data_IF_152468050098
#
_entry.id   IF_152468050098
#
_cell.length_a   1.000
_cell.length_b   1.000
_cell.length_c   1.000
_cell.angle_alpha   90.00
_cell.angle_beta   90.00
_cell.angle_gamma   90.00
#
_symmetry.space_group_name_H-M   'P 1'
#
loop_
_entity.id
_entity.type
_entity.pdbx_description
1 polymer ?
#
# COMPACT_ATOMS: atom_id res chain seq x y z
N UNK A 1 8.96 -10.21 23.25
CA UNK A 1 10.37 -9.17 21.97
C UNK A 1 11.35 -10.16 22.03
N UNK A 2 11.40 -10.61 20.68
CA UNK A 2 12.96 -11.10 20.17
C UNK A 2 13.62 -10.17 18.98
N UNK A 3 15.32 -10.11 19.65
CA UNK A 3 15.80 -8.75 18.69
C UNK A 3 17.28 -9.74 18.10
N UNK A 4 17.51 -9.34 17.10
CA UNK A 4 18.80 -10.11 16.35
C UNK A 4 19.58 -9.05 15.68
N UNK A 5 20.47 -8.92 15.55
CA UNK A 5 21.99 -7.37 15.07
C UNK A 5 22.57 -7.92 13.75
N UNK A 6 22.59 -7.47 13.12
CA UNK A 6 23.04 -7.44 11.90
C UNK A 6 24.06 -6.47 11.46
N UNK A 7 24.80 -6.24 10.56
CA UNK A 7 25.81 -5.37 9.65
C UNK A 7 26.13 -5.22 8.40
N UNK A 8 25.36 -3.92 8.02
CA UNK A 8 25.84 -4.01 6.18
C UNK A 8 26.52 -2.89 6.51
N UNK A 9 27.26 -2.44 4.93
CA UNK A 9 27.81 -1.37 5.10
C UNK A 9 27.34 0.08 5.09
N UNK A 10 27.51 0.54 6.03
CA UNK A 10 27.05 1.90 6.80
C UNK A 10 25.77 1.82 7.41
N UNK A 11 25.77 0.76 7.92
CA UNK A 11 24.27 0.59 8.43
C UNK A 11 24.30 -0.98 9.54
N UNK A 12 23.75 -0.46 10.84
CA UNK A 12 23.43 -1.61 11.70
C UNK A 12 21.93 -2.04 11.75
N UNK A 13 21.66 -2.72 11.38
CA UNK A 13 20.02 -3.46 11.38
C UNK A 13 19.69 -4.29 12.47
N UNK A 14 18.88 -3.78 13.46
CA UNK A 14 18.47 -4.57 14.27
C UNK A 14 17.09 -4.95 14.48
N UNK A 15 17.04 -6.52 13.59
CA UNK A 15 15.49 -6.88 13.82
C UNK A 15 14.80 -7.21 15.17
N UNK A 16 13.57 -6.87 14.94
CA UNK A 16 12.70 -6.92 16.38
C UNK A 16 11.39 -7.90 15.75
N UNK A 17 10.98 -8.95 16.54
CA UNK A 17 9.54 -9.82 15.93
C UNK A 17 9.16 -9.66 17.60
N UNK A 18 8.21 -9.78 17.50
CA UNK A 18 6.77 -9.31 18.81
C UNK A 18 5.38 -10.07 18.40
N UNK A 19 5.66 -10.89 19.89
CA UNK A 19 3.97 -11.53 19.36
C UNK A 19 2.72 -10.31 19.67
N UNK A 20 1.98 -10.27 19.03
CA UNK A 20 0.59 -9.42 19.64
C UNK A 20 -0.61 -10.21 19.34
N UNK A 21 -1.67 -9.30 19.76
CA UNK A 21 -3.15 -9.97 19.84
C UNK A 21 -3.54 -9.88 18.32
N UNK A 22 -3.99 -10.68 17.79
CA UNK A 22 -4.64 -10.90 16.39
C UNK A 22 -5.82 -9.44 16.72
N UNK A 23 -7.01 -9.47 17.50
CA UNK A 23 -7.85 -8.57 18.07
C UNK A 23 -6.77 -7.51 19.08
N UNK A 24 -6.57 -6.40 19.10
CA UNK A 24 -6.39 -5.40 20.46
C UNK A 24 -7.35 -5.20 21.19
N UNK A 25 -8.36 -5.15 20.28
CA UNK A 25 -9.58 -4.35 21.52
C UNK A 25 -9.87 -5.48 22.08
N UNK A 26 -9.93 -7.04 21.40
CA UNK A 26 -10.97 -7.87 22.43
C UNK A 26 -10.07 -8.91 22.36
N UNK A 27 -8.81 -9.06 23.36
CA UNK A 27 -8.05 -10.56 23.03
C UNK A 27 -8.70 -11.78 23.41
N UNK A 28 -8.69 -12.58 22.45
CA UNK A 28 -8.87 -13.92 22.68
C UNK A 28 -8.58 -15.13 23.14
N UNK A 29 -6.81 -14.41 23.03
CA UNK A 29 -6.08 -15.46 23.08
C UNK A 29 -5.16 -15.56 21.80
N UNK A 30 -5.65 -15.70 20.73
CA UNK A 30 -5.28 -15.60 19.09
C UNK A 30 -3.88 -14.82 19.26
N UNK A 31 -2.85 -14.92 18.79
CA UNK A 31 -1.60 -14.29 18.05
C UNK A 31 -1.29 -14.20 17.10
N UNK A 32 -0.52 -13.10 16.57
CA UNK A 32 0.51 -13.39 15.44
C UNK A 32 1.58 -12.49 15.54
N UNK A 33 2.88 -13.10 14.63
CA UNK A 33 4.10 -12.33 14.82
C UNK A 33 4.48 -11.01 14.13
N UNK A 34 4.47 -10.00 14.69
CA UNK A 34 4.75 -8.96 13.98
C UNK A 34 6.59 -8.40 14.20
N UNK A 35 6.61 -8.14 12.85
CA UNK A 35 8.02 -7.98 12.51
C UNK A 35 8.55 -6.49 12.34
N UNK A 36 9.70 -5.89 12.94
CA UNK A 36 10.73 -4.85 12.46
C UNK A 36 11.40 -4.61 12.31
N UNK A 37 12.18 -3.81 11.47
CA UNK A 37 13.49 -3.83 11.09
C UNK A 37 14.00 -2.02 11.66
N UNK A 38 14.91 -1.97 12.72
CA UNK A 38 15.15 -0.80 12.83
C UNK A 38 16.71 -0.56 12.31
N UNK A 39 16.87 0.08 11.02
CA UNK A 39 18.16 0.95 10.31
C UNK A 39 18.48 1.99 10.87
N UNK A 40 19.56 1.42 11.46
CA UNK A 40 20.57 2.74 12.11
C UNK A 40 21.77 3.06 10.89
N UNK A 41 21.87 4.21 10.66
CA UNK A 41 23.45 4.39 9.96
C UNK A 41 24.48 4.84 11.19
N UNK A 42 25.61 5.00 10.82
CA UNK A 42 26.64 5.15 11.16
C UNK A 42 26.73 6.53 12.06
N UNK A 43 26.82 6.15 13.35
CA UNK A 43 26.65 7.46 15.32
C UNK A 43 25.36 7.79 14.72
N UNK A 44 24.66 7.02 14.48
CA UNK A 44 22.90 7.66 14.64
C UNK A 44 22.78 6.79 15.67
N UNK A 45 23.29 6.13 16.54
CA UNK A 45 22.51 5.25 18.12
C UNK A 45 21.83 6.24 18.69
N UNK A 46 21.81 7.52 18.79
CA UNK A 46 20.92 8.27 19.77
C UNK A 46 19.92 8.91 19.23
N UNK A 47 19.61 9.02 17.71
CA UNK A 47 18.78 9.76 16.98
C UNK A 47 17.71 9.03 17.18
N UNK A 48 16.23 10.13 17.33
CA UNK A 48 15.11 9.52 17.24
C UNK A 48 14.44 8.74 16.49
N UNK A 49 13.42 8.50 16.56
CA UNK A 49 12.78 7.02 16.13
C UNK A 49 12.07 7.83 15.00
N UNK A 50 12.32 7.29 13.59
CA UNK A 50 11.04 7.46 12.54
C UNK A 50 10.57 5.98 12.19
N UNK A 51 8.92 5.91 12.16
CA UNK A 51 8.56 4.77 11.48
C UNK A 51 8.05 5.25 10.27
N UNK A 52 8.69 3.92 9.22
CA UNK A 52 7.95 4.24 7.87
C UNK A 52 6.55 3.56 7.88
N UNK A 53 5.97 3.59 7.63
CA UNK A 53 4.37 3.05 6.80
C UNK A 53 4.02 2.67 5.48
N UNK A 54 4.06 1.89 5.38
CA UNK A 54 4.08 1.69 4.22
C UNK A 54 2.45 1.69 3.52
N UNK A 55 2.71 1.91 1.56
CA UNK A 55 1.42 1.94 1.02
C UNK A 55 0.85 0.83 0.55
N UNK A 56 -0.03 0.12 -0.18
CA UNK A 56 -0.92 -0.51 -0.52
C UNK A 56 -1.98 -0.40 -0.25
N UNK A 57 -2.65 -1.37 0.38
CA UNK A 57 -2.08 -2.34 1.68
C UNK A 57 -1.50 -3.51 1.53
N UNK A 58 -1.04 -3.91 2.51
CA UNK A 58 -0.61 -5.42 1.94
C UNK A 58 0.54 -5.65 1.65
N UNK A 59 1.59 -4.53 1.25
CA UNK A 59 3.08 -4.57 1.20
C UNK A 59 3.47 -4.60 2.50
N UNK A 60 5.19 -5.17 2.57
CA UNK A 60 6.13 -5.12 3.51
C UNK A 60 6.86 -3.95 3.39
N UNK A 61 7.75 -3.38 4.57
CA UNK A 61 8.44 -2.78 3.86
C UNK A 61 9.68 -2.90 3.24
N UNK A 62 10.23 -1.78 2.55
CA UNK A 62 11.04 -2.17 2.15
C UNK A 62 12.60 -2.50 2.44
N UNK A 63 13.42 -3.06 1.95
CA UNK A 63 14.57 -3.86 2.39
C UNK A 63 16.03 -2.69 2.25
N UNK A 64 16.45 -2.42 3.49
CA UNK A 64 17.08 -1.26 3.77
C UNK A 64 18.60 -1.84 3.23
N UNK A 65 19.29 -0.96 2.27
CA UNK A 65 20.72 -1.01 1.88
C UNK A 65 21.38 0.32 1.26
N UNK A 66 22.43 0.82 1.38
CA UNK A 66 22.83 2.04 1.03
C UNK A 66 23.49 1.86 -0.55
N UNK A 67 23.45 0.92 -0.90
CA UNK A 67 23.60 0.68 -2.71
C UNK A 67 23.10 1.51 -3.35
N UNK A 68 23.36 2.85 -3.70
CA UNK A 68 22.45 3.51 -4.35
C UNK A 68 21.43 3.31 -5.58
N UNK A 69 21.66 1.88 -6.31
CA UNK A 69 20.96 1.26 -7.08
C UNK A 69 19.49 0.50 -6.43
N UNK A 70 20.03 0.15 -5.53
CA UNK A 70 18.95 -0.55 -4.73
C UNK A 70 18.12 -0.05 -3.37
N UNK A 71 18.76 1.04 -2.57
CA UNK A 71 18.23 1.50 -2.05
C UNK A 71 17.00 2.10 -1.83
N UNK A 72 15.78 2.69 -1.09
CA UNK A 72 15.15 2.84 -1.11
C UNK A 72 15.09 4.28 -1.00
N UNK A 73 15.36 5.34 -2.06
CA UNK A 73 15.76 6.48 -2.36
C UNK A 73 15.55 7.73 -1.25
N UNK A 74 14.94 7.45 -0.58
CA UNK A 74 14.56 8.42 0.61
C UNK A 74 15.06 7.63 2.08
N UNK A 75 15.45 6.68 1.94
CA UNK A 75 16.20 6.30 3.58
C UNK A 75 17.12 6.97 3.91
N UNK A 76 18.30 6.88 3.03
CA UNK A 76 19.64 7.91 3.39
C UNK A 76 19.18 8.88 3.60
N UNK A 77 18.37 9.80 3.18
CA UNK A 77 17.66 11.13 3.92
C UNK A 77 17.08 11.13 5.16
N UNK A 78 16.71 10.27 5.56
CA UNK A 78 15.92 9.93 6.50
C UNK A 78 16.70 9.21 8.04
N UNK A 79 18.41 8.58 8.06
CA UNK A 79 18.88 8.10 8.33
C UNK A 79 20.20 9.43 8.78
N UNK A 80 19.93 10.91 7.85
CA UNK A 80 20.65 11.48 8.28
C UNK A 80 20.08 12.15 9.67
N UNK A 81 19.31 12.13 10.20
CA UNK A 81 17.64 12.75 11.49
C UNK A 81 17.33 11.46 12.61
N UNK A 82 16.93 10.51 11.89
CA UNK A 82 16.59 9.42 12.67
C UNK A 82 17.02 7.82 12.39
N UNK A 83 16.77 7.03 13.24
CA UNK A 83 16.68 5.81 13.37
C UNK A 83 15.33 5.85 12.53
N UNK A 84 15.61 4.67 11.47
CA UNK A 84 14.10 4.42 10.80
C UNK A 84 13.98 2.91 10.96
N UNK A 85 12.35 2.82 11.64
CA UNK A 85 11.87 1.28 12.03
C UNK A 85 10.93 1.36 11.03
N UNK A 86 11.40 0.40 9.84
CA UNK A 86 10.70 -0.46 8.82
C UNK A 86 9.70 -1.82 9.41
N UNK A 87 8.54 -1.09 9.19
CA UNK A 87 7.31 -2.05 9.99
C UNK A 87 7.13 -2.81 8.33
N UNK A 88 7.08 -4.56 8.62
CA UNK A 88 6.21 -4.98 7.77
C UNK A 88 4.64 -5.45 8.65
N UNK A 89 4.13 -4.71 7.99
CA UNK A 89 2.25 -4.92 8.65
C UNK A 89 2.06 -6.03 8.99
N UNK A 90 1.14 -6.28 9.24
CA UNK A 90 0.80 -7.34 9.86
C UNK A 90 -0.22 -8.47 9.01
N UNK A 91 0.30 -9.43 8.34
CA UNK A 91 -0.26 -10.06 7.59
C UNK A 91 0.86 -9.87 6.12
N UNK A 92 2.10 -9.38 6.10
CA UNK A 92 2.75 -9.07 4.99
C UNK A 92 4.42 -9.35 5.46
N UNK A 93 5.10 -9.60 4.64
CA UNK A 93 6.79 -9.92 4.85
C UNK A 93 6.97 -11.11 5.66
N UNK A 94 7.68 -10.38 6.74
CA UNK A 94 7.66 -11.44 7.97
C UNK A 94 6.78 -11.39 8.76
N UNK A 95 5.83 -10.59 9.02
CA UNK A 95 4.62 -10.70 9.81
C UNK A 95 3.36 -11.26 9.74
N UNK A 96 3.95 -12.38 10.13
CA UNK A 96 2.64 -13.73 9.76
C UNK A 96 1.74 -13.53 8.05
N UNK A 97 2.69 -13.97 7.12
CA UNK A 97 2.22 -13.46 6.11
C UNK A 97 1.12 -14.11 5.63
N UNK A 98 -0.14 -13.22 4.67
CA UNK A 98 -0.94 -14.20 4.32
C UNK A 98 -0.71 -14.71 2.66
N UNK A 99 -0.74 -15.81 2.58
CA UNK A 99 -0.54 -16.46 1.20
C UNK A 99 -1.89 -17.60 1.03
N UNK A 100 -2.14 -17.73 -0.05
CA UNK A 100 -3.08 -18.45 -0.98
C UNK A 100 -2.69 -19.99 -0.53
N UNK A 101 -1.42 -20.17 -0.58
CA UNK A 101 -1.27 -21.54 -0.89
C UNK A 101 0.35 -22.39 0.76
N UNK A 102 -0.81 -23.02 0.87
CA UNK A 102 0.13 -23.56 2.24
C UNK A 102 1.63 -23.67 1.74
N UNK A 103 2.91 -23.77 2.34
CA UNK A 103 3.97 -24.33 1.75
C UNK A 103 4.19 -25.70 2.86
N UNK A 104 3.77 -26.68 2.24
CA UNK A 104 4.20 -27.76 3.65
C UNK A 104 5.45 -28.31 3.04
N UNK A 105 6.21 -28.41 4.36
CA UNK A 105 7.66 -28.60 4.31
C UNK A 105 7.70 -30.28 3.06
N UNK A 106 8.47 -29.96 2.45
CA UNK A 106 9.07 -31.91 2.18
C UNK A 106 8.58 -32.46 3.06
N UNK A 107 8.20 -33.54 2.25
CA UNK A 107 8.21 -35.04 3.41
C UNK A 107 9.41 -35.46 3.66
N UNK A 108 10.11 -35.32 4.95
CA UNK A 108 11.94 -36.49 5.14
C UNK A 108 12.30 -34.34 5.29
N UNK A 109 12.17 -33.73 4.66
CA UNK A 109 12.95 -32.28 5.27
C UNK A 109 12.88 -31.82 6.61
N UNK A 110 14.61 -32.37 6.92
CA UNK A 110 14.66 -31.51 8.33
C UNK A 110 15.02 -30.23 8.64
N UNK A 111 14.52 -29.55 9.25
CA UNK A 111 14.69 -27.78 9.39
C UNK A 111 16.35 -27.76 9.67
N UNK A 112 17.08 -27.63 8.64
CA UNK A 112 18.30 -27.03 8.99
C UNK A 112 18.51 -25.56 8.55
N UNK A 113 18.80 -24.85 8.79
CA UNK A 113 19.32 -23.48 9.20
C UNK A 113 18.90 -22.48 10.05
N UNK A 114 19.03 -21.39 9.57
CA UNK A 114 18.42 -19.83 10.62
C UNK A 114 16.82 -19.76 10.41
N UNK A 115 16.22 -20.22 9.64
CA UNK A 115 14.74 -20.33 9.76
C UNK A 115 14.22 -22.05 9.94
N UNK A 116 15.05 -22.78 10.78
CA UNK A 116 14.12 -23.73 11.49
C UNK A 116 12.80 -23.83 12.25
N UNK A 117 12.50 -22.69 13.03
CA UNK A 117 11.66 -22.41 13.97
C UNK A 117 10.81 -21.54 13.30
N UNK A 118 10.56 -21.01 11.90
CA UNK A 118 9.54 -20.32 11.85
C UNK A 118 8.60 -21.79 10.72
N UNK A 119 7.77 -22.31 11.41
CA UNK A 119 6.67 -23.01 10.77
C UNK A 119 5.80 -21.91 10.21
N UNK A 120 6.13 -21.43 9.05
CA UNK A 120 5.05 -20.91 8.42
C UNK A 120 3.77 -21.36 8.04
N UNK A 121 2.81 -21.36 8.93
CA UNK A 121 1.62 -21.75 9.20
C UNK A 121 0.62 -21.01 8.24
N UNK A 122 0.27 -20.71 7.07
CA UNK A 122 -0.21 -20.27 6.50
C UNK A 122 -1.66 -19.76 7.32
N UNK A 123 -2.02 -18.41 7.46
CA UNK A 123 -2.72 -18.23 8.83
C UNK A 123 -4.12 -18.48 8.50
N UNK A 124 -4.23 -18.62 7.34
CA UNK A 124 -6.05 -18.65 6.55
C UNK A 124 -6.14 -20.34 6.36
N UNK A 125 -4.69 -21.38 6.34
CA UNK A 125 -5.17 -22.65 5.84
C UNK A 125 -6.26 -23.55 7.05
N UNK A 126 -6.82 -24.04 6.50
CA UNK A 126 -7.65 -25.11 7.21
C UNK A 126 -9.23 -24.19 8.37
N UNK A 127 -9.15 -22.84 8.01
CA UNK A 127 -10.23 -22.27 8.43
C UNK A 127 -12.10 -22.05 7.57
N UNK A 128 -12.60 -22.02 7.65
CA UNK A 128 -13.73 -21.61 6.67
C UNK A 128 -13.60 -20.81 6.20
N UNK A 129 -14.83 -20.16 5.18
CA UNK A 129 -14.80 -18.91 4.38
C UNK A 129 -15.17 -17.84 5.73
N UNK A 130 -15.41 -18.04 6.31
CA UNK A 130 -16.30 -16.98 7.53
C UNK A 130 -15.57 -16.70 8.99
N UNK A 131 -14.64 -17.65 8.73
CA UNK A 131 -13.29 -17.68 9.90
C UNK A 131 -12.52 -16.93 8.75
N UNK A 132 -11.92 -16.99 7.65
CA UNK A 132 -11.08 -16.28 7.02
C UNK A 132 -11.92 -15.01 7.20
N UNK A 133 -12.69 -14.49 6.69
CA UNK A 133 -12.84 -13.24 6.54
C UNK A 133 -13.03 -12.63 8.17
N UNK A 134 -13.30 -12.97 9.01
CA UNK A 134 -12.78 -12.54 10.45
C UNK A 134 -11.47 -12.27 10.40
N UNK A 135 -10.64 -13.14 10.40
CA UNK A 135 -9.23 -13.10 10.21
C UNK A 135 -8.75 -12.16 9.51
N UNK A 136 -9.54 -11.39 8.06
CA UNK A 136 -8.78 -10.62 7.61
C UNK A 136 -9.61 -9.42 7.87
N UNK A 137 -10.23 -8.90 8.57
CA UNK A 137 -10.96 -7.96 9.15
C UNK A 137 -10.04 -7.30 9.74
N UNK A 138 -9.19 -7.98 10.53
CA UNK A 138 -8.03 -7.55 11.89
C UNK A 138 -6.37 -7.18 10.93
N UNK A 139 -6.61 -6.93 9.64
CA UNK A 139 -5.31 -6.67 8.82
C UNK A 139 -5.29 -4.86 8.23
N UNK A 140 -6.40 -4.64 8.55
CA UNK A 140 -6.48 -3.15 8.38
C UNK A 140 -5.76 -2.10 9.53
N UNK A 141 -5.83 -0.89 9.28
CA UNK A 141 -4.85 0.52 9.26
C UNK A 141 -5.31 0.77 11.31
N UNK A 142 -6.10 0.22 11.66
CA UNK A 142 -6.37 0.67 12.75
C UNK A 142 -5.67 -0.27 13.96
N UNK A 143 -5.75 -2.16 13.26
CA UNK A 143 -4.68 -3.07 14.03
C UNK A 143 -3.22 -2.18 13.86
N UNK A 144 -2.93 -2.13 12.48
CA UNK A 144 -1.94 -1.70 12.28
C UNK A 144 -0.97 -0.69 13.38
N UNK A 145 -1.73 0.04 13.45
CA UNK A 145 -1.46 1.10 14.95
C UNK A 145 -0.88 0.75 16.29
N UNK A 146 -2.07 -0.39 16.41
CA UNK A 146 -1.99 -0.89 17.70
C UNK A 146 -0.99 -1.72 18.02
N UNK A 147 -0.32 -2.21 16.41
CA UNK A 147 0.88 -2.69 16.58
C UNK A 147 2.04 -1.98 17.10
N UNK A 148 2.30 -0.51 16.12
CA UNK A 148 2.62 0.03 16.37
C UNK A 148 3.39 0.41 17.83
N UNK A 149 2.02 0.83 18.48
CA UNK A 149 2.27 0.84 19.76
C UNK A 149 2.75 -0.30 20.76
N UNK A 150 2.44 -1.05 20.34
CA UNK A 150 3.19 -2.12 21.00
C UNK A 150 4.65 -2.13 20.54
N UNK A 151 5.32 -2.06 19.15
CA UNK A 151 6.15 -2.21 19.14
C UNK A 151 7.37 -0.50 20.12
N UNK A 152 6.48 0.21 20.15
CA UNK A 152 7.10 1.48 20.71
C UNK A 152 7.47 1.27 21.91
N UNK A 153 6.36 0.66 22.61
CA UNK A 153 6.22 0.32 24.14
C UNK A 153 7.79 -0.44 24.57
N UNK A 154 7.22 -1.90 23.48
CA UNK A 154 8.44 -2.59 23.43
C UNK A 154 9.90 -1.99 23.69
N UNK A 155 10.14 -0.94 22.80
CA UNK A 155 11.05 -0.52 22.70
C UNK A 155 11.73 0.75 23.66
N UNK A 156 10.81 0.93 24.62
CA UNK A 156 10.94 1.77 25.76
C UNK A 156 10.90 3.56 24.91
N UNK A 157 10.38 3.51 23.52
CA UNK A 157 10.69 5.06 23.37
C UNK A 157 8.93 6.14 23.22
N UNK A 158 9.35 6.79 23.88
CA UNK A 158 8.10 8.07 24.71
C UNK A 158 7.03 8.21 23.33
N UNK A 159 7.92 8.73 22.10
CA UNK A 159 7.41 9.59 20.95
C UNK A 159 8.56 9.31 19.90
N UNK A 160 7.69 8.95 18.86
CA UNK A 160 8.17 9.33 17.41
C UNK A 160 7.87 9.76 16.27
N UNK A 161 8.64 9.58 14.95
CA UNK A 161 8.03 10.79 13.87
C UNK A 161 7.41 9.82 13.25
N UNK A 162 6.66 9.91 12.30
CA UNK A 162 5.62 9.19 11.21
C UNK A 162 5.92 9.33 9.87
N UNK A 163 6.41 8.47 8.90
CA UNK A 163 6.81 8.79 7.25
C UNK A 163 5.65 7.49 6.98
N UNK A 164 4.63 8.01 6.11
CA UNK A 164 3.48 7.53 5.93
C UNK A 164 3.53 7.60 4.24
N UNK A 165 3.44 6.81 3.56
CA UNK A 165 3.16 6.86 2.20
C UNK A 165 2.34 6.39 1.37
N UNK A 166 0.91 7.13 0.97
CA UNK A 166 0.14 6.22 0.36
C UNK A 166 -0.97 5.64 1.37
N UNK A 167 -1.58 4.75 1.27
CA UNK A 167 -1.90 3.89 2.74
C UNK A 167 -1.48 3.93 3.97
N UNK A 168 -0.06 4.20 3.88
CA UNK A 168 0.78 4.20 5.03
C UNK A 168 0.54 5.79 5.96
N UNK A 169 0.11 6.41 5.03
CA UNK A 169 -0.73 8.04 5.25
C UNK A 169 -1.85 7.59 5.62
N UNK A 170 -2.77 6.99 5.31
CA UNK A 170 -4.08 6.82 5.91
C UNK A 170 -3.77 6.07 7.33
N UNK A 171 -2.76 4.82 7.45
CA UNK A 171 -2.48 4.62 8.69
C UNK A 171 -2.31 5.51 9.92
N UNK A 172 -1.62 6.56 9.34
CA UNK A 172 -0.99 7.60 9.88
C UNK A 172 -1.86 8.50 10.71
N UNK A 173 -2.79 8.96 9.50
CA UNK A 173 -4.35 9.61 10.08
C UNK A 173 -5.48 8.85 10.79
N UNK A 174 -4.84 7.33 11.07
CA UNK A 174 -5.39 7.11 12.14
C UNK A 174 -4.81 6.89 13.11
N UNK A 175 -3.46 6.73 13.50
CA UNK A 175 -2.50 7.04 14.55
C UNK A 175 -2.44 8.27 15.44
N UNK A 176 -2.94 9.66 14.25
CA UNK A 176 -2.92 10.88 14.82
C UNK A 176 -3.88 10.97 15.72
N UNK A 177 -5.22 10.37 14.91
CA UNK A 177 -6.36 10.72 15.67
C UNK A 177 -6.82 9.62 16.96
N UNK A 178 -5.89 8.82 17.05
CA UNK A 178 -5.96 7.32 17.97
C UNK A 178 -5.23 7.48 19.71
N UNK A 179 -3.75 8.08 18.80
CA UNK A 179 -2.28 8.11 19.86
C UNK A 179 -1.56 8.95 19.69
N UNK A 180 -1.92 10.53 19.26
CA UNK A 180 -0.89 11.89 19.09
C UNK A 180 -0.13 11.91 20.13
N UNK A 181 -0.48 11.51 21.38
CA UNK A 181 0.39 11.60 22.50
C UNK A 181 1.63 10.65 22.24
N UNK A 182 1.82 9.52 21.43
CA UNK A 182 2.90 8.97 21.00
C UNK A 182 3.61 9.47 20.07
N UNK A 183 3.24 10.32 19.28
CA UNK A 183 3.89 11.38 17.96
C UNK A 183 4.75 12.05 18.77
N UNK A 184 6.17 12.38 17.93
CA UNK A 184 6.97 13.51 17.96
C UNK A 184 6.61 14.41 16.27
N UNK A 185 5.74 13.75 15.70
CA UNK A 185 5.34 14.37 14.23
C UNK A 185 5.36 13.35 13.42
N UNK A 186 4.35 14.24 12.19
CA UNK A 186 3.93 13.14 11.25
C UNK A 186 4.46 13.65 9.63
N UNK A 187 5.09 13.10 8.88
CA UNK A 187 5.20 13.11 7.52
C UNK A 187 4.44 12.27 6.71
N UNK A 188 3.42 12.93 5.52
CA UNK A 188 3.12 11.97 4.92
C UNK A 188 3.03 12.86 2.96
N UNK A 189 3.02 11.54 2.42
CA UNK A 189 3.06 11.65 0.80
C UNK A 189 2.19 10.94 0.48
N UNK A 190 1.30 11.41 -0.26
CA UNK A 190 0.47 11.39 -1.29
C UNK A 190 -0.80 10.22 -0.51
N UNK A 191 -1.02 10.66 0.82
CA UNK A 191 -1.70 9.75 1.88
C UNK A 191 -2.39 10.63 2.48
N UNK A 192 -3.01 11.49 2.41
CA UNK A 192 -4.17 12.43 3.01
C UNK A 192 -5.75 11.92 2.14
N UNK A 193 -6.01 10.38 2.90
CA UNK A 193 -7.36 10.05 2.81
C UNK A 193 -8.51 11.02 2.38
N UNK A 194 -9.44 10.81 2.29
CA UNK A 194 -10.68 11.45 1.81
C UNK A 194 -11.66 11.22 2.81
N UNK A 195 -11.15 11.78 4.09
CA UNK A 195 -11.90 11.60 5.63
C UNK A 195 -13.24 12.17 5.48
N UNK A 196 -14.12 11.31 5.94
CA UNK A 196 -15.59 12.08 6.25
C UNK A 196 -16.49 12.48 4.53
N UNK A 197 -15.85 11.31 3.18
CA UNK A 197 -16.30 10.91 2.22
C UNK A 197 -17.15 9.84 1.97
N UNK A 198 -18.33 9.71 1.80
CA UNK A 198 -18.40 8.91 1.02
C UNK A 198 -17.74 7.47 0.02
N UNK A 199 -17.32 6.32 -0.02
CA UNK A 199 -16.83 5.41 -0.71
C UNK A 199 -17.14 5.51 -1.87
N UNK A 200 -18.40 5.84 -2.63
CA UNK A 200 -18.70 5.64 -3.65
C UNK A 200 -18.47 7.62 -4.52
N UNK A 201 -18.00 8.71 -3.50
CA UNK A 201 -17.59 9.73 -4.31
C UNK A 201 -16.31 9.67 -4.43
N UNK A 202 -15.37 8.86 -3.32
CA UNK A 202 -13.86 8.92 -3.65
C UNK A 202 -13.40 7.86 -4.99
N UNK A 203 -14.38 6.78 -5.62
CA UNK A 203 -13.84 6.08 -6.14
C UNK A 203 -14.85 6.61 -7.81
N UNK A 204 -15.89 7.56 -7.61
CA UNK A 204 -16.41 8.13 -8.74
C UNK A 204 -15.49 9.43 -9.12
N UNK A 205 -14.42 9.85 -8.37
CA UNK A 205 -13.64 11.15 -8.26
C UNK A 205 -12.24 10.44 -8.61
N UNK A 206 -12.28 9.11 -7.97
CA UNK A 206 -10.39 8.41 -8.69
C UNK A 206 -10.67 7.72 -10.57
N UNK A 207 -12.47 7.07 -10.84
CA UNK A 207 -12.62 7.50 -11.88
C UNK A 207 -12.66 8.07 -13.02
N UNK A 208 -12.87 9.48 -12.53
CA UNK A 208 -12.80 10.59 -13.87
C UNK A 208 -11.42 11.31 -13.50
N UNK A 209 -10.56 10.92 -12.87
CA UNK A 209 -9.21 11.47 -13.17
C UNK A 209 -8.11 10.33 -13.87
N UNK A 210 -8.42 9.17 -13.77
CA UNK A 210 -8.00 7.87 -14.90
C UNK A 210 -8.96 8.13 -16.23
N UNK A 211 -9.63 8.66 -16.46
CA UNK A 211 -10.13 8.91 -17.76
C UNK A 211 -9.19 10.01 -17.83
N UNK A 212 -9.13 11.39 -17.16
CA UNK A 212 -8.13 12.57 -17.85
C UNK A 212 -6.95 11.89 -18.15
N UNK A 213 -6.19 10.72 -17.18
CA UNK A 213 -5.27 10.43 -17.26
C UNK A 213 -4.94 9.43 -18.62
N UNK A 214 -5.93 8.57 -19.14
CA UNK A 214 -6.06 8.15 -20.12
C UNK A 214 -5.88 9.20 -21.45
N UNK A 215 -6.72 10.21 -21.20
CA UNK A 215 -7.04 10.73 -22.48
C UNK A 215 -5.10 11.88 -22.76
N UNK A 216 -4.92 11.87 -21.79
CA UNK A 216 -3.71 12.83 -21.64
C UNK A 216 -2.55 11.34 -21.94
N UNK A 217 -2.29 10.51 -21.70
CA UNK A 217 -1.19 9.04 -22.36
C UNK A 217 -1.43 9.48 -23.74
N UNK A 218 -3.16 9.65 -24.40
CA UNK A 218 -3.42 9.11 -25.67
C UNK A 218 -3.28 10.54 -26.80
N UNK A 219 -3.03 11.79 -26.20
CA UNK A 219 -2.67 13.06 -26.36
C UNK A 219 -0.84 13.29 -26.42
N UNK A 220 -0.17 12.66 -25.69
CA UNK A 220 0.98 12.16 -25.90
C UNK A 220 1.79 11.30 -26.66
N UNK A 221 0.60 9.93 -26.86
CA UNK A 221 1.11 9.03 -27.63
C UNK A 221 -0.23 8.49 -28.50
N UNK A 222 -0.37 9.06 -29.46
CA UNK A 222 -1.95 8.86 -30.17
C UNK A 222 -2.16 7.15 -31.09
N UNK A 223 -0.84 6.78 -31.31
CA UNK A 223 -1.24 5.44 -31.57
C UNK A 223 -1.65 4.34 -30.67
N UNK A 224 -1.51 5.03 -29.81
CA UNK A 224 -1.54 3.65 -28.31
C UNK A 224 -3.26 3.31 -27.73
N UNK A 225 -3.82 4.20 -28.37
CA UNK A 225 -5.31 4.40 -28.60
C UNK A 225 -6.29 2.78 -29.30
N UNK A 226 -5.16 2.90 -29.96
CA UNK A 226 -5.42 1.75 -31.24
C UNK A 226 -4.82 0.23 -31.25
N UNK A 227 -3.39 0.52 -30.32
CA UNK A 227 -2.87 -0.81 -29.61
C UNK A 227 -3.87 -1.46 -28.83
N UNK A 228 -4.24 -0.46 -27.44
CA UNK A 228 -5.46 -0.85 -26.52
C UNK A 228 -6.35 -1.05 -27.37
N UNK A 229 -6.95 -0.52 -28.07
CA UNK A 229 -8.12 -1.30 -28.45
C UNK A 229 -7.73 -2.63 -28.94
N UNK A 230 -7.04 -2.85 -30.13
CA UNK A 230 -6.42 -4.48 -30.39
C UNK A 230 -6.27 -5.29 -29.26
N UNK A 231 -5.38 -4.92 -28.57
CA UNK A 231 -5.08 -5.97 -27.33
C UNK A 231 -6.19 -6.61 -26.86
N UNK A 232 -7.24 -5.69 -26.38
CA UNK A 232 -8.56 -5.87 -25.62
C UNK A 232 -9.05 -6.57 -26.49
N UNK A 233 -9.19 -7.07 -27.85
CA UNK A 233 -9.93 -7.71 -29.03
C UNK A 233 -9.44 -9.06 -28.66
N UNK A 234 -8.05 -9.40 -28.73
CA UNK A 234 -7.34 -10.21 -28.35
C UNK A 234 -7.55 -11.16 -26.91
N UNK A 235 -8.18 -10.26 -25.54
CA UNK A 235 -8.08 -10.47 -24.45
C UNK A 235 -9.44 -11.22 -24.28
N UNK A 236 -10.38 -10.56 -25.04
CA UNK A 236 -11.52 -10.56 -25.16
C UNK A 236 -11.70 -12.74 -26.41
N UNK A 237 -10.78 -12.48 -26.99
CA UNK A 237 -10.83 -13.66 -28.01
C UNK A 237 -10.24 -14.77 -26.90
N UNK A 238 -9.72 -14.42 -25.49
CA UNK A 238 -8.74 -15.42 -25.13
C UNK A 238 -7.45 -15.99 -25.56
N UNK A 239 -6.81 -14.99 -26.41
CA UNK A 239 -5.67 -15.01 -27.08
C UNK A 239 -4.67 -14.37 -26.21
N UNK A 240 -4.41 -13.78 -24.95
CA UNK A 240 -3.92 -13.06 -24.28
C UNK A 240 -3.81 -14.17 -22.59
N UNK A 241 -2.36 -14.55 -22.44
CA UNK A 241 -2.49 -15.38 -21.49
C UNK A 241 -0.69 -14.80 -20.77
N UNK A 242 -1.00 -15.03 -19.33
CA UNK A 242 0.38 -14.56 -18.63
C UNK A 242 1.20 -16.02 -18.51
N UNK A 243 2.50 -15.77 -18.58
CA UNK A 243 3.36 -17.14 -18.13
C UNK A 243 2.91 -18.11 -17.26
N UNK A 244 2.05 -18.21 -16.02
CA UNK A 244 1.57 -18.76 -15.04
C UNK A 244 0.19 -19.65 -16.02
N UNK A 245 -0.02 -18.89 -17.49
CA UNK A 245 -1.23 -19.30 -18.08
C UNK A 245 -2.45 -19.03 -18.11
N UNK A 246 -2.27 -17.93 -16.89
CA UNK A 246 -4.06 -17.51 -16.91
C UNK A 246 -4.59 -16.40 -18.30
N UNK A 247 -5.48 -16.30 -18.44
CA UNK A 247 -6.26 -16.10 -19.49
C UNK A 247 -6.26 -14.76 -19.10
N UNK A 248 -5.70 -13.55 -19.48
CA UNK A 248 -6.30 -12.02 -19.06
C UNK A 248 -7.50 -11.41 -19.90
N UNK A 249 -8.57 -10.96 -19.42
CA UNK A 249 -9.92 -10.73 -20.21
C UNK A 249 -9.12 -9.15 -20.77
N UNK A 250 -9.99 -8.29 -20.70
CA UNK A 250 -10.37 -7.29 -21.43
C UNK A 250 -10.34 -6.13 -20.14
N UNK A 251 -10.93 -6.58 -19.33
CA UNK A 251 -11.51 -5.68 -18.08
C UNK A 251 -9.87 -5.73 -17.21
N UNK A 252 -9.34 -7.36 -16.58
CA UNK A 252 -7.87 -7.26 -16.00
C UNK A 252 -6.95 -6.51 -17.10
N UNK A 253 -6.82 -6.31 -18.27
CA UNK A 253 -5.32 -5.55 -18.90
C UNK A 253 -6.20 -4.20 -18.70
N UNK A 254 -7.16 -3.84 -18.33
CA UNK A 254 -7.22 -2.29 -18.08
C UNK A 254 -7.20 -1.39 -16.95
N UNK A 255 -6.33 -2.44 -16.25
CA UNK A 255 -5.61 -2.21 -14.77
C UNK A 255 -4.18 -2.13 -14.76
N UNK A 256 -3.57 -2.35 -15.92
CA UNK A 256 -2.28 -1.78 -16.67
C UNK A 256 -2.80 -0.33 -16.57
N UNK A 257 -3.22 0.62 -16.47
CA UNK A 257 -3.19 2.01 -16.15
C UNK A 257 -3.15 2.64 -14.62
N UNK A 258 -3.24 1.86 -14.00
CA UNK A 258 -2.30 2.06 -12.57
C UNK A 258 -0.76 2.66 -13.04
N UNK A 259 -0.44 2.70 -13.57
CA UNK A 259 1.10 2.99 -14.11
C UNK A 259 0.89 4.62 -14.14
N UNK A 260 0.16 4.95 -15.11
CA UNK A 260 -0.70 6.38 -15.42
C UNK A 260 -0.50 7.58 -14.19
N UNK A 261 -0.78 6.90 -13.22
CA UNK A 261 -0.57 7.66 -11.40
C UNK A 261 0.78 7.90 -11.27
N UNK A 262 1.73 6.95 -11.93
CA UNK A 262 3.47 6.99 -11.31
C UNK A 262 4.27 7.76 -12.43
N UNK A 263 5.29 8.35 -11.75
CA UNK A 263 6.34 8.74 -12.34
C UNK A 263 6.99 7.98 -13.87
N UNK A 264 6.65 8.57 -14.95
CA UNK A 264 7.06 7.53 -16.03
C UNK A 264 6.49 6.65 -16.40
N UNK A 265 4.85 6.87 -15.71
CA UNK A 265 4.08 5.26 -16.18
C UNK A 265 3.58 5.40 -17.44
N UNK A 266 3.45 6.83 -18.06
CA UNK A 266 3.08 6.30 -19.86
C UNK A 266 3.50 6.37 -20.87
N UNK A 267 5.31 6.23 -20.31
CA UNK A 267 6.23 5.92 -20.89
C UNK A 267 6.24 4.44 -20.90
N UNK A 268 6.64 3.86 -19.36
CA UNK A 268 5.98 2.31 -19.26
C UNK A 268 5.27 1.60 -20.09
N UNK A 269 4.13 2.02 -20.27
CA UNK A 269 2.96 1.91 -20.99
C UNK A 269 3.13 2.16 -22.45
N UNK A 270 3.43 3.14 -22.93
CA UNK A 270 4.09 3.00 -23.94
C UNK A 270 4.83 1.53 -24.96
N UNK A 271 5.74 1.46 -24.05
CA UNK A 271 6.80 0.56 -24.46
C UNK A 271 5.98 -1.13 -24.28
N UNK A 272 5.22 -1.39 -23.31
CA UNK A 272 4.35 -2.24 -23.30
C UNK A 272 3.56 -2.81 -24.61
N UNK A 273 3.29 -1.22 -24.78
CA UNK A 273 2.16 -1.84 -25.78
C UNK A 273 2.94 -1.76 -27.62
N UNK A 274 4.40 -1.18 -27.53
CA UNK A 274 5.32 -1.86 -28.65
C UNK A 274 5.31 -3.26 -28.79
N UNK A 275 5.37 -3.98 -27.93
CA UNK A 275 5.89 -5.46 -28.02
C UNK A 275 4.50 -6.11 -29.12
N UNK A 276 5.21 -7.01 -29.67
CA UNK A 276 4.15 -7.81 -30.25
C UNK A 276 3.40 -8.50 -29.10
N UNK A 277 2.04 -9.01 -29.16
CA UNK A 277 1.53 -9.44 -27.99
C UNK A 277 1.28 -10.32 -28.41
N UNK A 278 1.96 -11.80 -29.19
CA UNK A 278 2.13 -12.99 -29.05
C UNK A 278 3.57 -13.29 -28.79
N UNK A 279 4.38 -12.45 -28.14
CA UNK A 279 5.60 -12.33 -27.94
C UNK A 279 6.00 -12.89 -26.22
N UNK A 280 6.66 -14.02 -25.87
CA UNK A 280 7.03 -14.10 -24.70
C UNK A 280 7.39 -12.44 -23.52
N UNK A 281 8.50 -11.59 -24.57
CA UNK A 281 8.70 -10.18 -23.70
C UNK A 281 6.82 -9.80 -23.45
N UNK A 282 5.96 -9.33 -24.36
CA UNK A 282 4.45 -8.84 -23.95
C UNK A 282 4.19 -9.60 -22.48
N UNK A 283 4.85 -10.82 -22.65
CA UNK A 283 3.70 -11.68 -21.30
C UNK A 283 4.07 -11.89 -20.35
N UNK A 284 5.00 -11.42 -19.80
CA UNK A 284 5.95 -11.10 -18.86
C UNK A 284 5.98 -9.70 -18.46
N UNK A 285 6.43 -8.85 -19.32
CA UNK A 285 6.01 -7.38 -19.03
C UNK A 285 4.23 -7.16 -18.59
N UNK A 286 3.45 -7.04 -19.32
CA UNK A 286 2.70 -7.47 -18.65
C UNK A 286 2.07 -8.19 -17.60
N UNK A 287 2.67 -9.07 -17.13
CA UNK A 287 2.20 -9.89 -15.97
C UNK A 287 2.98 -8.71 -15.17
N UNK A 288 3.96 -8.59 -14.98
CA UNK A 288 4.66 -7.47 -14.06
C UNK A 288 4.25 -5.87 -14.25
N UNK A 289 3.02 -5.59 -15.37
CA UNK A 289 2.55 -4.35 -15.29
C UNK A 289 1.08 -4.40 -14.59
N UNK A 290 0.52 -5.77 -14.27
CA UNK A 290 -1.07 -5.71 -14.08
C UNK A 290 -0.31 -5.38 -12.20
N UNK A 291 -1.43 -4.93 -11.78
CA UNK A 291 -1.24 -4.08 -10.07
C UNK A 291 -1.67 -5.38 -9.04
N UNK A 292 -2.23 -6.25 -9.13
CA UNK A 292 -2.91 -7.23 -8.37
C UNK A 292 -2.81 -8.71 -8.62
N UNK A 293 -2.28 -9.38 -7.88
CA UNK A 293 -1.57 -10.77 -8.04
C UNK A 293 -1.34 -11.47 -6.77
N UNK A 294 -1.02 -13.11 -6.74
CA UNK A 294 -0.65 -13.77 -5.82
C UNK A 294 0.35 -13.33 -4.72
N UNK A 295 1.64 -12.37 -5.50
CA UNK A 295 2.53 -12.05 -4.53
C UNK A 295 1.87 -10.67 -3.50
N UNK A 296 1.01 -10.08 -3.72
CA UNK A 296 0.40 -8.98 -2.61
C UNK A 296 -1.32 -9.75 -2.19
N UNK A 297 -1.75 -10.60 -2.41
CA UNK A 297 -3.15 -10.79 -2.39
C UNK A 297 -4.11 -9.90 -1.62
N UNK A 298 -3.45 -9.16 -0.35
CA UNK A 298 -3.88 -8.33 0.71
C UNK A 298 -4.15 -7.00 0.02
N UNK A 299 -3.69 -6.60 -0.72
CA UNK A 299 -3.67 -5.80 -1.81
C UNK A 299 -4.91 -5.58 -3.00
N UNK A 300 -5.06 -6.35 -3.65
CA UNK A 300 -6.52 -7.12 -3.71
C UNK A 300 -8.07 -7.46 -2.99
N UNK A 301 -7.77 -8.03 -2.02
CA UNK A 301 -8.60 -8.24 -1.00
C UNK A 301 -9.58 -7.21 -0.10
N UNK A 302 -7.98 -6.04 0.48
CA UNK A 302 -8.59 -5.21 1.89
C UNK A 302 -8.58 -3.58 1.19
N UNK A 303 -8.08 -3.67 -0.33
CA UNK A 303 -7.75 -2.14 -1.01
C UNK A 303 -8.90 -1.33 -0.37
N UNK A 304 -10.36 -1.83 -0.85
CA UNK A 304 -11.48 -0.86 -0.99
C UNK A 304 -11.88 -0.80 0.91
N UNK A 305 -11.22 -2.03 1.66
CA UNK A 305 -11.32 -1.32 3.33
C UNK A 305 -10.97 -0.28 3.73
N UNK A 306 -9.68 0.54 3.11
CA UNK A 306 -8.82 1.62 2.88
C UNK A 306 -9.80 2.46 2.81
N UNK A 307 -10.68 2.92 2.18
CA UNK A 307 -11.77 3.85 2.11
C UNK A 307 -13.15 3.50 3.03
N UNK A 308 -13.65 2.66 3.56
CA UNK A 308 -14.62 2.12 4.17
C UNK A 308 -14.37 2.55 5.68
N UNK A 309 -14.91 3.37 6.02
CA UNK A 309 -15.31 4.34 6.98
C UNK A 309 -16.63 4.25 7.73
N UNK A 310 -17.11 3.36 8.15
CA UNK A 310 -18.54 2.76 9.18
C UNK A 310 -19.30 2.59 8.17
N UNK A 311 -18.95 1.61 7.16
CA UNK A 311 -20.04 1.42 6.13
C UNK A 311 -19.19 0.04 5.13
N UNK A 312 -20.09 -0.76 4.66
CA UNK A 312 -19.59 -1.57 3.55
C UNK A 312 -19.42 -1.44 2.39
N UNK A 313 -17.98 -1.81 1.58
CA UNK A 313 -17.70 -1.36 0.98
C UNK A 313 -18.84 -2.10 -0.93
N UNK A 314 -19.50 -3.06 -0.83
CA UNK A 314 -20.13 -3.64 -1.88
C UNK A 314 -19.69 -3.50 -3.11
N UNK A 315 -18.71 -3.90 -3.05
CA UNK A 315 -17.37 -3.43 -4.41
C UNK A 315 -17.30 -2.30 -5.05
N UNK A 316 -17.36 -1.02 -4.09
CA UNK A 316 -17.64 0.19 -4.66
C UNK A 316 -16.94 0.68 -6.05
N UNK A 317 -15.96 0.37 -6.15
CA UNK A 317 -14.84 0.61 -7.85
C UNK A 317 -15.85 0.01 -8.85
N UNK A 318 -16.59 -0.72 -8.43
CA UNK A 318 -17.18 -1.55 -9.50
C UNK A 318 -18.83 -1.04 -9.92
N UNK A 319 -19.29 -0.52 -9.35
CA UNK A 319 -20.49 -0.16 -8.63
C UNK A 319 -20.54 1.65 -8.73
N UNK A 320 -19.50 2.21 -9.31
CA UNK A 320 -19.20 3.43 -9.38
C UNK A 320 -18.75 3.75 -11.22
N UNK A 321 -17.98 2.54 -11.40
CA UNK A 321 -17.76 3.15 -13.06
C UNK A 321 -18.71 3.30 -14.14
N UNK A 322 -18.07 4.71 -14.66
CA UNK A 322 -19.12 5.48 -15.21
C UNK A 322 -19.18 4.67 -16.58
N UNK A 323 -20.56 4.95 -16.77
CA UNK A 323 -21.07 4.52 -18.43
C UNK A 323 -19.97 4.33 -19.35
N UNK A 324 -19.02 6.02 -19.64
CA UNK A 324 -18.08 5.99 -20.60
C UNK A 324 -17.09 5.29 -20.49
N UNK A 325 -16.50 4.62 -19.49
CA UNK A 325 -15.47 3.85 -18.79
C UNK A 325 -16.07 2.12 -19.13
N UNK A 326 -17.29 1.91 -18.88
CA UNK A 326 -17.67 1.09 -19.63
C UNK A 326 -17.99 0.51 -20.97
N UNK A 327 -18.50 1.57 -21.68
CA UNK A 327 -18.76 1.81 -23.83
C UNK A 327 -17.14 1.83 -24.03
N UNK A 328 -15.85 2.49 -23.48
CA UNK A 328 -14.71 2.88 -24.01
C UNK A 328 -13.66 2.06 -23.60
N UNK A 329 -13.33 0.55 -24.09
CA UNK A 329 -12.44 -0.45 -23.03
C UNK A 329 -11.00 0.40 -23.51
N UNK A 330 -11.40 1.58 -24.36
CA UNK A 330 -9.47 3.11 -24.10
C UNK A 330 -9.51 3.06 -22.62
N UNK A 331 -10.34 3.28 -22.15
CA UNK A 331 -10.43 4.22 -20.79
C UNK A 331 -9.82 3.65 -19.45
N UNK A 332 -8.52 3.51 -19.18
CA UNK A 332 -7.81 2.52 -18.09
C UNK A 332 -7.96 2.96 -16.71
N UNK A 333 -8.15 1.76 -15.83
CA UNK A 333 -8.31 1.94 -14.27
C UNK A 333 -7.09 2.12 -14.05
N UNK A 334 -7.46 3.10 -12.57
CA UNK A 334 -6.33 2.58 -11.57
C UNK A 334 -6.44 1.25 -10.61
N UNK A 335 -6.53 2.25 -9.13
CA UNK A 335 -6.32 1.39 -8.23
C UNK A 335 -8.22 0.98 -8.31
N UNK A 336 -8.92 0.30 -9.33
CA UNK A 336 -9.85 -0.49 -8.70
C UNK A 336 -10.33 -1.73 -8.86
N UNK A 337 -10.21 -2.21 -7.94
CA UNK A 337 -10.36 -3.62 -7.93
C UNK A 337 -11.98 -3.95 -8.48
N UNK A 338 -11.77 -5.32 -9.20
CA UNK A 338 -13.21 -5.52 -9.73
C UNK A 338 -13.27 -6.87 -9.67
N UNK A 339 -14.33 -7.43 -8.80
CA UNK A 339 -15.34 -8.64 -8.73
C UNK A 339 -14.38 -9.61 -9.24
N UNK A 340 -14.44 -9.35 -10.63
CA UNK A 340 -14.36 -10.70 -11.47
C UNK A 340 -12.70 -10.98 -11.69
N UNK A 341 -11.71 -10.31 -11.47
CA UNK A 341 -10.24 -10.27 -11.13
C UNK A 341 -10.28 -11.68 -10.28
N UNK A 342 -11.01 -12.24 -9.03
CA UNK A 342 -10.74 -13.22 -8.61
C UNK A 342 -11.03 -14.56 -8.76
N UNK A 343 -11.94 -14.80 -9.76
CA UNK A 343 -12.42 -15.56 -10.31
C UNK A 343 -11.06 -15.32 -11.73
N UNK A 344 -10.17 -14.68 -12.40
CA UNK A 344 -9.79 -14.97 -13.55
C UNK A 344 -7.90 -15.02 -13.07
N UNK A 345 -7.91 -14.34 -12.02
CA UNK A 345 -6.30 -15.03 -11.50
C UNK A 345 -6.35 -15.72 -10.61
N UNK A 346 -5.47 -16.83 -11.23
CA UNK A 346 -5.30 -18.36 -10.65
C UNK A 346 -4.74 -18.05 -8.87
N UNK A 347 -4.08 -17.16 -8.89
CA UNK A 347 -3.37 -16.81 -7.17
C UNK A 347 -4.17 -16.20 -5.88
N UNK A 348 -5.02 -15.69 -6.75
CA UNK A 348 -6.13 -14.81 -5.73
C UNK A 348 -7.68 -15.70 -6.00
N UNK A 349 -7.96 -16.29 -6.82
CA UNK A 349 -8.86 -17.20 -6.73
C UNK A 349 -9.38 -17.92 -5.83
N UNK A 350 -8.67 -18.72 -4.52
CA UNK A 350 -8.72 -18.93 -3.19
C UNK A 350 -9.49 -18.15 -2.80
N UNK A 351 -8.89 -16.29 -2.95
CA UNK A 351 -9.85 -15.86 -2.03
C UNK A 351 -11.23 -14.87 -2.30
N UNK A 352 -11.68 -15.01 -2.80
CA UNK A 352 -12.73 -15.05 -3.95
C UNK A 352 -14.37 -14.97 -2.95
N UNK A 353 -14.67 -16.39 -2.40
CA UNK A 353 -15.21 -16.12 -1.59
C UNK A 353 -15.24 -15.36 0.06
N UNK A 354 -14.04 -15.11 0.18
CA UNK A 354 -13.70 -14.06 1.01
C UNK A 354 -14.30 -12.77 0.81
N UNK A 355 -12.99 -12.31 -0.14
CA UNK A 355 -13.39 -10.88 -0.81
C UNK A 355 -14.73 -10.59 -0.89
N UNK A 356 -15.87 -11.70 -1.28
CA UNK A 356 -17.43 -11.40 -1.46
C UNK A 356 -18.07 -11.00 0.06
N UNK A 357 -17.26 -11.56 1.37
CA UNK A 357 -17.81 -11.50 3.02
C UNK A 357 -17.45 -9.76 3.37
N UNK A 358 -16.04 -9.96 2.43
CA UNK A 358 -15.64 -8.58 3.22
C UNK A 358 -16.02 -7.18 2.35
N UNK A 359 -16.72 -7.89 1.52
CA UNK A 359 -17.36 -6.57 0.68
C UNK A 359 -18.82 -6.06 1.17
N UNK A 360 -19.47 -7.06 1.65
CA UNK A 360 -20.61 -6.97 2.75
C UNK A 360 -20.32 -6.82 4.20
N UNK A 361 -19.16 -6.87 4.42
CA UNK A 361 -18.75 -6.39 6.07
C UNK A 361 -18.78 -5.21 6.38
N UNK A 362 -19.57 -4.97 7.46
CA UNK A 362 -19.44 -3.82 8.13
C UNK A 362 -18.45 -3.11 8.79
N UNK A 363 -17.48 -2.29 8.36
CA UNK A 363 -16.10 -2.05 8.70
C UNK A 363 -16.30 -0.63 9.80
N UNK A 364 -15.57 -0.74 10.77
CA UNK A 364 -15.32 0.12 11.55
C UNK A 364 -15.38 1.38 11.56
N UNK A 365 -15.27 2.75 12.07
CA UNK A 365 -14.90 3.67 11.30
C UNK A 365 -13.44 3.75 12.00
N UNK A 366 -12.45 4.25 10.88
CA UNK A 366 -11.20 4.05 10.37
C UNK A 366 -10.75 5.40 11.24
N UNK A 367 -11.20 6.62 10.92
CA UNK A 367 -11.07 8.12 11.79
C UNK A 367 -12.22 8.46 12.57
N UNK A 368 -11.01 9.29 13.42
CA UNK A 368 -12.42 9.88 14.62
C UNK A 368 -11.56 11.48 14.20
N UNK A 369 -12.41 11.89 13.54
CA UNK A 369 -12.58 13.20 13.26
C UNK A 369 -12.26 14.37 14.26
N UNK A 370 -13.17 14.20 15.46
CA UNK A 370 -12.40 14.74 16.61
C UNK A 370 -11.27 14.34 17.34
N UNK A 371 -10.54 13.31 17.06
CA UNK A 371 -9.07 12.62 17.41
C UNK A 371 -8.58 14.02 16.58
N UNK A 372 -8.36 13.54 15.12
CA UNK A 372 -8.01 14.64 14.13
C UNK A 372 -7.83 16.26 14.66
N UNK A 373 -8.63 16.68 15.34
CA UNK A 373 -9.20 18.18 15.61
C UNK A 373 -8.29 18.61 16.64
N UNK A 374 -7.97 17.66 17.54
CA UNK A 374 -6.97 17.59 18.75
C UNK A 374 -5.41 17.26 18.79
N UNK A 375 -5.34 16.46 17.44
CA UNK A 375 -3.75 16.00 17.55
C UNK A 375 -3.26 17.17 17.65
N UNK A 376 -2.62 17.58 18.67
CA UNK A 376 -1.27 18.75 18.88
C UNK A 376 -0.07 18.03 18.72
N UNK A 377 0.11 17.74 17.11
CA UNK A 377 1.12 16.99 16.69
C UNK A 377 1.55 17.71 15.13
N UNK A 378 3.02 18.50 14.86
CA UNK A 378 3.03 18.93 13.56
C UNK A 378 3.01 17.58 12.61
N UNK A 379 2.59 18.10 11.33
CA UNK A 379 2.32 17.49 10.53
C UNK A 379 2.39 18.14 9.21
N UNK A 380 3.65 17.65 8.43
CA UNK A 380 4.00 17.58 6.93
C UNK A 380 3.46 17.23 5.97
N UNK A 381 2.91 17.44 4.53
CA UNK A 381 2.23 16.44 3.97
C UNK A 381 2.85 16.67 2.64
N UNK A 382 3.06 16.08 1.61
CA UNK A 382 3.57 16.41 0.09
C UNK A 382 2.01 15.60 -0.42
N UNK A 383 1.11 16.79 -1.16
CA UNK A 383 0.21 16.52 -1.71
C UNK A 383 0.50 16.66 -3.06
N UNK A 384 0.18 15.86 -4.23
CA UNK A 384 0.45 15.56 -5.63
C UNK A 384 -0.69 16.14 -5.92
N UNK A 385 -0.61 16.92 -6.73
CA UNK A 385 -1.69 17.90 -7.83
C UNK A 385 -2.48 17.07 -8.82
N UNK A 386 -1.61 15.81 -9.27
CA UNK A 386 -1.83 15.34 -10.63
C UNK A 386 -2.21 13.43 -9.86
N UNK A 387 -2.27 13.83 -8.59
CA UNK A 387 -2.71 12.13 -8.01
C UNK A 387 -3.49 11.52 -8.90
N UNK A 388 -3.29 10.01 -9.05
CA UNK A 388 -4.64 9.29 -9.74
C UNK A 388 -5.24 8.61 -8.77
N UNK A 389 -4.63 8.56 -7.35
CA UNK A 389 -5.00 7.65 -6.30
C UNK A 389 -5.67 8.46 -4.70
N UNK A 390 -5.35 9.59 -4.27
CA UNK A 390 -5.07 9.96 -3.73
C UNK A 390 -5.40 11.36 -4.12
N UNK A 391 -6.61 12.13 -4.19
CA UNK A 391 -7.24 13.18 -4.65
C UNK A 391 -7.00 14.73 -4.36
N UNK A 392 -6.64 15.61 -4.79
CA UNK A 392 -5.70 17.15 -4.73
C UNK A 392 -7.01 17.37 -4.05
N UNK A 393 -8.68 17.51 -4.36
CA UNK A 393 -9.45 18.51 -3.01
C UNK A 393 -9.46 17.37 -1.55
N UNK A 394 -9.90 16.40 -1.98
CA UNK A 394 -9.92 15.59 -0.60
C UNK A 394 -8.67 16.06 0.51
N UNK A 395 -7.36 15.66 -0.16
CA UNK A 395 -6.43 15.40 0.62
C UNK A 395 -6.13 17.23 1.20
N UNK A 396 -6.60 18.36 0.68
CA UNK A 396 -6.77 19.45 1.20
C UNK A 396 -7.71 19.50 2.53
N UNK A 397 -8.91 18.83 2.08
CA UNK A 397 -9.86 18.75 3.13
C UNK A 397 -9.34 18.11 4.40
N UNK A 398 -8.84 17.05 3.66
CA UNK A 398 -8.25 16.32 5.45
C UNK A 398 -7.32 17.04 6.01
N UNK A 399 -6.15 17.78 5.32
CA UNK A 399 -5.50 18.53 5.43
C UNK A 399 -5.69 19.73 6.90
N UNK A 400 -7.27 20.04 6.14
CA UNK A 400 -7.40 21.63 7.31
C UNK A 400 -8.29 20.74 8.67
N UNK A 401 -8.48 19.84 8.68
CA UNK A 401 -8.71 18.93 9.88
C UNK A 401 -8.01 18.91 10.87
N UNK A 402 -6.80 18.65 10.71
CA UNK A 402 -5.24 18.67 11.52
C UNK A 402 -5.26 20.92 11.61
N UNK A 403 -4.98 20.48 13.20
CA UNK A 403 -4.74 21.63 13.43
C UNK A 403 -3.16 22.76 12.83
N UNK A 404 -2.21 21.36 12.96
CA UNK A 404 -0.87 22.14 12.55
C UNK A 404 -0.47 20.94 11.57
N UNK A 405 -1.19 21.90 10.35
CA UNK A 405 -0.94 20.55 9.02
C UNK A 405 -0.43 21.73 7.90
N UNK A 406 1.01 21.24 7.56
CA UNK A 406 1.68 21.67 6.57
C UNK A 406 1.23 21.03 5.46
N UNK A 407 0.38 21.45 4.48
CA UNK A 407 0.22 21.00 3.09
C UNK A 407 1.22 21.65 2.19
N UNK A 408 1.90 20.79 1.52
CA UNK A 408 3.33 21.10 0.22
C UNK A 408 2.37 20.30 -0.97
N UNK A 409 1.52 21.44 -1.78
CA UNK A 409 1.16 21.16 -3.09
C UNK A 409 1.85 20.94 -3.98
N UNK A 410 2.25 20.10 -4.90
CA UNK A 410 2.94 20.25 -6.06
C UNK A 410 2.89 19.64 -7.45
N UNK A 411 3.10 19.89 -8.18
CA UNK A 411 2.77 19.32 -9.61
C UNK A 411 4.26 18.46 -10.08
N UNK A 412 5.03 18.51 -9.53
CA UNK A 412 6.55 18.14 -10.48
C UNK A 412 6.24 16.46 -10.35
N UNK A 413 5.68 15.50 -9.05
CA UNK A 413 5.52 14.44 -8.88
C UNK A 413 4.49 13.74 -9.35
N UNK A 414 3.83 12.75 -9.55
CA UNK A 414 3.00 11.94 -9.39
C UNK A 414 2.77 10.86 -8.36
N UNK A 415 2.31 10.16 -8.17
CA UNK A 415 2.22 9.55 -6.87
C UNK A 415 3.08 9.19 -5.85
N UNK A 416 3.91 8.86 -6.51
CA UNK A 416 5.20 8.27 -5.91
C UNK A 416 7.01 9.28 -5.82
N UNK A 417 6.18 10.53 -5.70
CA UNK A 417 7.21 11.39 -5.50
C UNK A 417 8.28 11.17 -4.50
N UNK A 418 7.87 10.35 -3.04
CA UNK A 418 8.76 10.03 -1.61
C UNK A 418 10.03 9.21 -2.31
N UNK A 419 9.32 8.53 -3.14
CA UNK A 419 10.50 7.10 -4.13
C UNK A 419 11.11 7.54 -5.41
N UNK A 420 10.86 8.69 -6.48
CA UNK A 420 11.53 9.37 -7.13
C UNK A 420 12.85 10.49 -6.84
N UNK A 421 12.55 11.12 -5.72
CA UNK A 421 12.93 11.93 -5.17
C UNK A 421 13.51 12.37 -3.83
N UNK A 422 14.61 12.11 -3.03
CA UNK A 422 14.89 12.24 -1.39
C UNK A 422 15.13 13.55 -1.23
N UNK A 423 14.84 14.65 -2.21
CA UNK A 423 14.35 16.21 -1.66
C UNK A 423 13.13 16.27 -1.13
N UNK A 424 11.57 15.74 -2.11
CA UNK A 424 10.84 15.54 -1.30
C UNK A 424 10.76 15.46 0.73
N UNK A 425 11.51 14.13 0.07
CA UNK A 425 11.81 14.16 2.23
C UNK A 425 12.45 15.00 2.97
N UNK A 426 13.54 15.44 2.38
CA UNK A 426 14.09 16.98 2.80
C UNK A 426 13.42 18.09 3.32
N UNK A 427 12.35 18.40 2.23
CA UNK A 427 11.35 19.33 2.27
C UNK A 427 10.36 19.09 3.26
N UNK A 428 9.67 18.19 3.36
CA UNK A 428 8.93 17.99 4.51
C UNK A 428 9.41 17.51 5.94
N UNK A 429 10.77 17.38 6.25
CA UNK A 429 11.44 17.04 7.53
C UNK A 429 11.70 18.51 8.05
N UNK A 430 12.11 19.20 7.25
CA UNK A 430 12.23 21.05 7.50
C UNK A 430 10.90 21.46 7.57
N UNK A 431 9.33 20.94 7.27
CA UNK A 431 8.63 21.32 7.71
C UNK A 431 8.05 21.02 8.59
N UNK A 432 7.99 19.69 9.16
CA UNK A 432 7.90 19.03 10.33
C UNK A 432 8.75 19.93 11.63
N UNK A 433 9.73 19.99 11.39
CA UNK A 433 10.97 20.67 12.21
C UNK A 433 11.09 22.30 12.70
N UNK A 434 9.99 23.16 11.64
CA UNK A 434 9.55 24.63 11.70
C UNK A 434 10.87 25.21 11.03
N UNK A 435 11.95 24.33 10.56
CA UNK A 435 13.00 25.04 9.51
C UNK A 435 12.45 25.79 8.16
N UNK A 436 11.21 25.34 7.62
CA UNK A 436 10.82 25.59 6.65
C UNK A 436 8.81 25.89 7.14
N UNK A 437 8.51 26.98 6.25
CA UNK A 437 6.91 27.57 6.37
C UNK A 437 6.39 27.16 5.03
N UNK A 438 6.89 27.42 4.04
CA UNK A 438 6.27 26.65 2.79
C UNK A 438 6.85 25.81 1.97
#
# INVERSE_FOLDING_TARGET
MRTTTETLPGLTLTNLTLDVPLDHAHPDGRTIEVFARIATGEGGEQKPYLVFLQGGPGNESPRPTLVPSAAPGWLPRALQDYRVVLLDQRGTGRSTPISSTPISPAPGASPTGRHAEATVTAPLAGLGTDDQAEYLTHLRADEIVNDCEAIREALGVAKWTLLGQSFGGFTSLRYLSAHPESLAGAILTGGLSAVGHPIEDIYATTWAIMVRKSEEHYRRFPGDRDLVRRISALCEQGRISLPNGDLVSAERFRTVGIRLGMQGGSEQLHYLLELDPSSAAFSHDLAGALPFGGRNPLYAVLHESSYADGVATRWAADRTMPDRVREDVTLLGGEHIHRTLFGEDSELRPFAAVADLLAEHEWNRMYLPDGLARADVPVAAAVYQNDAYVPLDYSLETAALLPDCRAWVTSEYEHNGLRMDPGVLDHLIGLVQGRRWQ
#
